data_IF_548789660391
#
_entry.id   IF_548789660391
#
_cell.length_a   1.000
_cell.length_b   1.000
_cell.length_c   1.000
_cell.angle_alpha   90.00
_cell.angle_beta   90.00
_cell.angle_gamma   90.00
#
_symmetry.space_group_name_H-M   'P 1'
#
loop_
_entity.id
_entity.type
_entity.pdbx_description
1 polymer ?
#
# COMPACT_ATOMS: atom_id res chain seq x y z
N UNK A 1 -2.81 -18.33 -3.42
CA UNK A 1 -1.97 -17.86 -4.12
C UNK A 1 -1.30 -16.46 -3.76
N UNK A 2 -0.12 -16.54 -4.03
CA UNK A 2 0.71 -14.96 -3.89
C UNK A 2 0.87 -13.68 -5.02
N UNK A 3 0.54 -12.55 -4.78
CA UNK A 3 0.70 -11.72 -5.53
C UNK A 3 1.81 -10.86 -5.84
N UNK A 4 2.16 -10.60 -7.08
CA UNK A 4 3.36 -9.37 -7.54
C UNK A 4 3.54 -8.69 -7.13
N UNK A 5 3.96 -8.24 -6.37
CA UNK A 5 4.24 -6.66 -5.96
C UNK A 5 4.80 -5.46 -7.45
N UNK A 6 4.48 -4.78 -7.43
CA UNK A 6 4.43 -3.71 -8.73
C UNK A 6 5.20 -2.36 -8.31
N UNK A 7 6.43 -2.24 -8.00
CA UNK A 7 6.97 -0.74 -7.42
C UNK A 7 7.27 0.01 -8.96
N UNK A 8 6.44 1.02 -8.63
CA UNK A 8 6.69 2.22 -9.74
C UNK A 8 7.90 3.14 -9.29
N UNK A 9 8.82 3.93 -10.28
CA UNK A 9 9.86 5.09 -9.91
C UNK A 9 8.64 5.80 -8.59
N UNK A 10 7.93 6.26 -9.19
CA UNK A 10 7.07 7.23 -8.34
C UNK A 10 6.72 6.80 -7.12
N UNK A 11 6.34 5.85 -7.06
CA UNK A 11 6.18 4.99 -5.89
C UNK A 11 7.26 5.05 -4.82
N UNK A 12 8.08 4.29 -5.68
CA UNK A 12 9.33 3.95 -4.58
C UNK A 12 10.23 5.68 -4.10
N UNK A 13 10.25 6.63 -5.18
CA UNK A 13 10.56 8.13 -4.88
C UNK A 13 9.82 8.11 -3.40
N UNK A 14 8.34 8.25 -3.35
CA UNK A 14 7.45 8.72 -2.39
C UNK A 14 8.01 7.36 -0.84
N UNK A 15 8.44 6.40 -1.16
CA UNK A 15 8.37 5.29 -0.09
C UNK A 15 9.72 5.69 0.40
N UNK A 16 10.80 6.48 -0.19
CA UNK A 16 12.54 6.89 0.35
C UNK A 16 11.97 7.51 1.32
N UNK A 17 11.15 9.21 0.98
CA UNK A 17 10.89 9.99 2.06
C UNK A 17 10.21 9.46 2.90
N UNK A 18 9.44 8.69 2.51
CA UNK A 18 8.29 8.50 3.72
C UNK A 18 9.24 7.36 4.68
N UNK A 19 10.32 6.84 4.36
CA UNK A 19 11.10 6.00 5.57
C UNK A 19 12.29 7.04 6.07
N UNK A 20 12.27 7.88 5.15
CA UNK A 20 13.27 8.93 5.69
C UNK A 20 13.16 9.94 6.89
N UNK A 21 11.44 10.17 6.92
CA UNK A 21 10.49 10.73 7.96
C UNK A 21 10.28 9.65 9.26
N UNK A 22 10.36 8.55 8.85
CA UNK A 22 9.55 7.46 9.91
C UNK A 22 10.53 6.44 9.97
N UNK A 23 11.68 6.35 10.06
CA UNK A 23 12.70 5.43 10.24
C UNK A 23 12.60 4.35 11.44
N UNK A 24 11.84 4.38 12.36
CA UNK A 24 11.03 3.78 13.04
C UNK A 24 9.99 2.31 12.91
N UNK A 25 9.53 2.91 11.37
CA UNK A 25 8.10 2.32 11.00
C UNK A 25 8.89 1.48 9.91
N UNK A 26 9.87 1.54 9.49
CA UNK A 26 10.47 0.35 7.80
C UNK A 26 10.11 -0.87 8.07
N UNK A 27 10.43 -1.37 9.67
CA UNK A 27 9.82 -3.14 9.41
C UNK A 27 8.60 -3.19 9.76
N UNK A 28 7.99 -2.65 9.97
CA UNK A 28 6.28 -2.04 10.17
C UNK A 28 5.96 -2.33 8.51
N UNK A 29 6.71 -2.09 8.11
CA UNK A 29 5.82 -0.96 5.94
C UNK A 29 6.99 -2.88 5.36
N UNK A 30 7.71 -2.99 5.65
CA UNK A 30 8.30 -4.41 5.04
C UNK A 30 7.64 -5.65 5.44
N UNK A 31 6.76 -5.69 6.31
CA UNK A 31 6.40 -6.35 7.10
C UNK A 31 4.75 -6.41 6.11
N UNK A 32 4.41 -5.25 6.35
CA UNK A 32 2.74 -5.45 5.34
C UNK A 32 3.25 -5.32 3.78
N UNK A 33 4.34 -5.34 3.13
CA UNK A 33 4.15 -5.52 1.98
C UNK A 33 4.67 -6.89 1.90
N UNK A 34 5.12 -7.56 2.85
CA UNK A 34 4.84 -9.27 3.08
C UNK A 34 3.89 -10.07 2.99
N UNK A 35 2.47 -9.50 3.67
CA UNK A 35 1.39 -9.87 3.94
C UNK A 35 0.49 -9.21 3.08
N UNK A 36 0.92 -8.25 2.70
CA UNK A 36 0.49 -8.13 0.87
C UNK A 36 0.74 -9.01 -0.17
N UNK A 37 1.75 -9.30 0.04
CA UNK A 37 2.31 -10.61 -1.49
C UNK A 37 1.27 -11.99 -0.77
N UNK A 38 1.18 -12.17 0.41
CA UNK A 38 1.00 -13.53 0.71
C UNK A 38 -0.83 -13.51 1.06
N UNK A 39 -1.51 -12.68 1.58
CA UNK A 39 -2.79 -12.74 1.93
C UNK A 39 -3.64 -11.36 1.98
N UNK A 40 -4.01 -10.50 0.67
CA UNK A 40 -4.29 -9.34 0.60
C UNK A 40 -5.56 -8.98 1.17
N UNK A 41 -6.15 -10.26 1.68
CA UNK A 41 -7.54 -10.26 2.56
C UNK A 41 -7.01 -10.38 4.01
N UNK A 42 -6.08 -10.45 4.29
CA UNK A 42 -5.45 -10.79 6.09
C UNK A 42 -6.33 -9.30 6.71
N UNK A 43 -6.98 -9.71 7.15
CA UNK A 43 -7.59 -8.55 8.52
C UNK A 43 -6.96 -7.81 8.73
N UNK A 44 -5.71 -7.34 9.44
CA UNK A 44 -5.13 -6.69 9.73
C UNK A 44 -4.51 -5.60 8.61
N UNK A 45 -4.27 -5.57 7.62
CA UNK A 45 -4.07 -4.66 6.26
C UNK A 45 -5.72 -4.07 5.87
N UNK A 46 -6.69 -4.30 6.61
CA UNK A 46 -8.21 -3.35 6.16
C UNK A 46 -8.13 -3.08 5.08
N UNK A 47 -7.69 -4.16 3.82
CA UNK A 47 -8.19 -3.78 2.31
C UNK A 47 -9.59 -2.96 2.41
N UNK A 48 -10.19 -1.85 2.08
CA UNK A 48 -10.96 -1.61 1.19
C UNK A 48 -10.76 -0.47 0.27
N UNK A 49 -11.79 -0.46 -0.51
CA UNK A 49 -11.97 -0.21 -2.08
C UNK A 49 -12.15 1.16 -1.71
N UNK A 50 -11.65 2.72 -2.47
CA UNK A 50 -11.36 3.74 -2.95
C UNK A 50 -12.98 4.29 -3.27
N UNK A 51 -13.54 5.50 -3.41
CA UNK A 51 -14.31 5.63 -3.96
C UNK A 51 -13.81 7.75 -4.62
N UNK A 52 -14.66 7.88 -5.31
CA UNK A 52 -14.54 9.26 -5.70
C UNK A 52 -13.63 9.43 -6.57
N UNK A 53 -12.28 10.28 -6.47
CA UNK A 53 -11.36 10.31 -7.20
C UNK A 53 -10.51 9.19 -7.40
N UNK A 54 -10.48 8.39 -6.61
CA UNK A 54 -9.72 7.59 -6.06
C UNK A 54 -10.36 6.03 -6.68
N UNK A 55 -11.55 6.40 -7.06
CA UNK A 55 -12.43 5.21 -7.79
C UNK A 55 -11.42 4.12 -8.46
N UNK A 56 -11.52 2.81 -8.38
CA UNK A 56 -10.46 1.72 -8.89
C UNK A 56 -9.20 1.27 -8.36
N UNK A 57 -9.06 2.80 -7.28
CA UNK A 57 -8.06 2.26 -5.90
C UNK A 57 -8.33 1.31 -4.36
N UNK A 58 -7.73 0.72 -4.18
CA UNK A 58 -7.92 0.25 -2.77
C UNK A 58 -6.65 0.46 -1.35
N UNK A 59 -6.63 0.86 -0.59
CA UNK A 59 -5.95 0.77 0.30
C UNK A 59 -5.76 -0.12 1.28
N UNK A 60 -4.83 -0.30 1.92
CA UNK A 60 -3.97 -1.31 3.13
C UNK A 60 -3.68 -0.39 4.12
N UNK A 61 -3.95 -0.94 5.71
CA UNK A 61 -3.04 -0.21 6.94
C UNK A 61 -1.71 -0.46 6.45
N UNK A 62 -0.60 0.24 7.30
CA UNK A 62 0.50 -0.06 7.46
C UNK A 62 0.46 -0.32 9.10
N UNK A 63 -0.46 1.23 10.17
CA UNK A 63 -0.94 0.69 10.91
C UNK A 63 -1.99 2.05 11.36
N UNK A 64 -2.46 2.16 12.30
CA UNK A 64 -3.23 3.35 12.53
C UNK A 64 -3.61 4.97 11.49
N UNK A 65 -2.31 5.06 11.83
CA UNK A 65 -1.39 6.45 11.11
C UNK A 65 -1.55 6.24 9.62
N UNK A 66 -1.08 5.49 8.69
CA UNK A 66 -0.49 5.24 7.33
C UNK A 66 -0.85 3.85 7.18
N UNK A 67 -1.14 4.46 5.18
CA UNK A 67 -1.82 3.45 4.53
C UNK A 67 -0.91 3.62 3.29
N UNK A 68 -1.03 2.62 2.40
CA UNK A 68 -0.73 2.47 1.04
C UNK A 68 -2.03 2.05 0.17
N UNK A 69 -1.72 2.91 -0.89
CA UNK A 69 -2.77 3.25 -1.80
C UNK A 69 -1.86 2.25 -2.88
N UNK A 70 -2.84 1.36 -3.44
CA UNK A 70 -2.36 0.33 -4.19
C UNK A 70 -3.61 -0.01 -5.41
N UNK A 71 -3.93 -0.77 -6.48
CA UNK A 71 -4.29 -1.27 -7.51
C UNK A 71 -4.54 -2.66 -7.57
N UNK A 72 -5.41 -3.01 -7.85
CA UNK A 72 -5.20 -4.41 -7.58
C UNK A 72 -5.48 -4.79 -9.23
N UNK A 73 -4.57 -5.61 -9.90
CA UNK A 73 -4.93 -6.19 -11.61
C UNK A 73 -5.44 -7.61 -11.23
N UNK A 74 -6.52 -8.28 -11.00
CA UNK A 74 -6.22 -9.76 -10.19
C UNK A 74 -6.30 -10.84 -12.07
N UNK A 75 -6.67 -10.11 -12.81
CA UNK A 75 -6.02 -10.88 -13.77
C UNK A 75 -4.98 -11.57 -13.75
N UNK A 76 -3.83 -10.77 -13.67
CA UNK A 76 -2.45 -10.92 -13.78
C UNK A 76 -1.71 -11.07 -12.46
N UNK A 77 -2.52 -11.37 -11.20
CA UNK A 77 -2.23 -11.66 -9.82
C UNK A 77 -0.77 -10.25 -9.60
N UNK A 78 -1.69 -9.22 -10.14
CA UNK A 78 -0.55 -7.83 -9.63
C UNK A 78 -1.36 -6.82 -8.55
N UNK A 79 -0.02 -6.68 -8.04
CA UNK A 79 -0.31 -5.79 -6.95
C UNK A 79 0.23 -3.72 -7.35
N UNK A 80 0.03 -3.30 -7.75
CA UNK A 80 0.25 -2.02 -8.28
C UNK A 80 0.31 -1.18 -7.34
N UNK A 81 1.72 -0.77 -6.62
CA UNK A 81 1.63 0.00 -5.26
C UNK A 81 1.78 2.10 -6.19
N UNK A 82 0.85 2.87 -5.31
CA UNK A 82 0.84 3.76 -5.97
C UNK A 82 1.10 4.91 -5.15
N UNK A 83 0.84 4.87 -4.00
CA UNK A 83 0.58 6.18 -2.99
C UNK A 83 1.18 5.17 -1.49
N UNK A 84 1.95 6.42 -0.58
CA UNK A 84 1.97 5.91 0.88
C UNK A 84 1.96 6.99 1.68
N UNK A 85 1.35 6.96 2.91
CA UNK A 85 1.60 8.32 3.35
C UNK A 85 0.28 8.15 4.56
N UNK A 86 0.23 9.35 5.52
CA UNK A 86 -0.94 8.87 6.22
C UNK A 86 -2.62 9.56 5.62
N UNK A 87 -3.24 9.38 6.10
CA UNK A 87 -5.05 9.36 5.21
C UNK A 87 -5.13 10.04 4.86
N UNK A 88 -5.18 11.36 5.58
CA UNK A 88 -4.78 12.91 4.41
C UNK A 88 -3.86 12.83 3.57
N UNK A 89 -3.21 12.17 3.22
CA UNK A 89 -1.92 12.34 2.30
C UNK A 89 -2.33 11.66 1.28
N UNK A 90 -3.06 10.00 1.26
CA UNK A 90 -3.40 9.35 0.07
C UNK A 90 -5.10 9.95 -0.23
N UNK A 91 -5.50 9.96 0.56
CA UNK A 91 -6.73 10.52 0.06
C UNK A 91 -7.20 12.02 -0.78
N UNK A 92 -6.24 12.14 -1.06
CA UNK A 92 -6.55 13.85 -1.38
C UNK A 92 -6.36 13.52 -3.02
#
# INVERSE_FOLDING_TARGET
MSYRLVFTDSYNKKTAKWIKKHPTLKDQYLKTLQLIELDIQHLSLRLHKLTGKLSGLSSVSINMSYRITLELIIQDNDIILINIGSHDEVYR
#
